data_IF_180238043091
#
_entry.id   IF_180238043091
#
_cell.length_a   1.000
_cell.length_b   1.000
_cell.length_c   1.000
_cell.angle_alpha   90.00
_cell.angle_beta   90.00
_cell.angle_gamma   90.00
#
_symmetry.space_group_name_H-M   'P 1'
#
loop_
_entity.id
_entity.type
_entity.pdbx_description
1 polymer ?
#
# COMPACT_ATOMS: atom_id res chain seq x y z
N UNK A 1 32.11 1.76 -52.59
CA UNK A 1 31.75 1.78 -51.28
C UNK A 1 32.61 2.96 -50.67
N UNK A 2 32.19 4.20 -50.42
CA UNK A 2 32.96 5.52 -50.10
C UNK A 2 33.65 5.43 -48.48
N UNK A 3 34.36 5.24 -48.31
CA UNK A 3 35.34 6.79 -47.89
C UNK A 3 34.98 7.07 -46.30
N UNK A 4 36.24 6.78 -45.92
CA UNK A 4 35.54 7.22 -44.20
C UNK A 4 37.39 7.83 -44.44
N UNK A 5 37.62 9.63 -44.22
CA UNK A 5 37.99 10.59 -44.05
C UNK A 5 37.55 11.37 -43.09
N UNK A 6 37.93 11.57 -42.14
CA UNK A 6 37.87 12.65 -41.26
C UNK A 6 39.45 12.90 -41.10
N UNK A 7 39.83 13.70 -41.27
CA UNK A 7 41.00 14.96 -40.62
C UNK A 7 40.87 16.30 -40.48
N UNK A 8 41.85 16.64 -39.21
CA UNK A 8 41.78 18.04 -39.05
C UNK A 8 41.59 18.68 -37.72
N UNK A 9 41.99 18.81 -36.70
CA UNK A 9 41.95 19.90 -35.61
C UNK A 9 42.10 20.80 -35.43
N UNK A 10 41.68 21.76 -34.71
CA UNK A 10 41.79 22.90 -34.46
C UNK A 10 41.28 24.00 -33.28
N UNK A 11 41.98 24.55 -32.48
CA UNK A 11 41.41 24.97 -31.66
C UNK A 11 41.44 26.41 -32.45
N UNK A 12 40.07 27.56 -31.73
CA UNK A 12 40.07 28.77 -31.23
C UNK A 12 39.13 29.54 -30.57
N UNK A 13 40.21 30.00 -29.78
CA UNK A 13 39.79 30.83 -28.78
C UNK A 13 39.12 32.12 -29.24
N UNK A 14 37.29 32.52 -28.84
CA UNK A 14 37.72 33.98 -28.97
C UNK A 14 36.49 34.54 -28.32
N UNK A 15 37.25 35.24 -26.92
CA UNK A 15 36.79 35.95 -26.48
C UNK A 15 36.26 36.91 -26.96
N UNK A 16 34.85 37.28 -26.32
CA UNK A 16 34.63 38.63 -26.38
C UNK A 16 32.88 38.98 -26.05
N UNK A 17 32.75 39.14 -24.62
CA UNK A 17 31.26 39.63 -24.34
C UNK A 17 30.90 39.35 -23.01
N UNK A 18 31.68 40.57 -22.08
CA UNK A 18 30.28 40.28 -20.22
C UNK A 18 29.51 40.47 -20.71
N UNK A 19 28.72 39.68 -19.65
CA UNK A 19 27.29 39.87 -19.60
C UNK A 19 27.10 38.62 -18.29
N UNK A 20 27.30 39.00 -16.72
CA UNK A 20 26.96 38.12 -15.81
C UNK A 20 25.34 37.66 -15.73
N UNK A 21 25.38 36.29 -15.87
CA UNK A 21 24.30 35.23 -15.88
C UNK A 21 23.66 35.40 -14.51
N UNK A 22 23.32 36.68 -14.28
CA UNK A 22 22.32 36.09 -12.83
C UNK A 22 21.93 34.89 -12.59
N UNK A 23 22.04 34.43 -11.59
CA UNK A 23 21.40 33.19 -10.92
C UNK A 23 19.83 33.20 -11.65
N UNK A 24 19.18 32.03 -12.36
CA UNK A 24 18.07 31.56 -12.47
C UNK A 24 17.66 31.25 -11.15
N UNK A 25 16.85 31.67 -10.11
CA UNK A 25 16.09 30.96 -9.39
C UNK A 25 15.30 30.02 -9.72
N UNK A 26 15.44 28.49 -9.22
CA UNK A 26 14.24 27.59 -9.30
C UNK A 26 14.04 26.27 -10.13
N UNK A 27 15.46 25.74 -9.75
CA UNK A 27 15.64 24.48 -9.99
C UNK A 27 14.26 23.85 -9.21
N UNK A 28 13.14 23.91 -9.66
CA UNK A 28 12.18 22.73 -9.23
C UNK A 28 12.20 21.35 -9.44
N UNK A 29 12.89 20.70 -8.13
CA UNK A 29 12.47 19.52 -8.46
C UNK A 29 11.27 18.99 -8.73
N UNK A 30 11.06 18.04 -9.35
CA UNK A 30 9.79 17.08 -9.75
C UNK A 30 9.18 17.00 -8.39
N UNK A 31 8.01 17.99 -8.17
CA UNK A 31 7.53 18.10 -7.16
C UNK A 31 6.82 16.68 -7.24
N UNK A 32 6.69 15.41 -6.21
CA UNK A 32 6.28 14.46 -6.20
C UNK A 32 4.68 14.91 -6.12
N UNK A 33 4.21 14.40 -7.39
CA UNK A 33 2.53 15.00 -7.74
C UNK A 33 1.81 13.55 -6.57
N UNK A 34 1.17 14.77 -5.64
CA UNK A 34 0.56 13.92 -4.96
C UNK A 34 -0.06 13.32 -5.54
N UNK A 35 -0.38 11.95 -5.75
CA UNK A 35 -1.72 11.12 -7.16
C UNK A 35 -2.63 11.41 -5.91
N UNK A 36 -2.96 12.49 -6.59
CA UNK A 36 -4.54 12.37 -6.28
C UNK A 36 -5.70 11.32 -6.07
N UNK A 37 -5.21 10.75 -4.86
CA UNK A 37 -6.22 9.54 -4.90
C UNK A 37 -7.94 9.46 -4.82
N UNK A 38 -8.52 9.21 -5.38
CA UNK A 38 -10.00 9.42 -5.85
C UNK A 38 -10.91 8.26 -5.01
N UNK A 39 -10.06 7.63 -4.81
CA UNK A 39 -10.24 6.14 -4.09
C UNK A 39 -10.02 6.39 -2.49
N UNK A 40 -10.16 5.74 -1.95
CA UNK A 40 -9.85 5.17 -0.24
C UNK A 40 -9.35 3.68 0.02
N UNK A 41 -8.43 3.39 0.88
CA UNK A 41 -7.78 2.61 0.65
C UNK A 41 -6.91 2.17 1.64
N UNK A 42 -6.85 0.81 1.82
CA UNK A 42 -5.85 -0.09 2.99
C UNK A 42 -4.45 0.03 2.33
N UNK A 43 -3.37 0.69 3.17
CA UNK A 43 -1.88 0.72 2.90
C UNK A 43 -1.44 -0.87 3.65
N UNK A 44 -0.81 -1.60 2.31
CA UNK A 44 0.07 -2.39 3.39
C UNK A 44 1.77 -1.78 2.53
N UNK A 45 2.18 -1.04 2.93
CA UNK A 45 2.92 -0.10 3.06
C UNK A 45 4.52 -1.05 2.75
N UNK A 46 4.61 -2.10 3.04
CA UNK A 46 6.16 -2.95 3.28
C UNK A 46 5.66 -3.92 2.25
N UNK A 47 4.84 -4.10 1.51
CA UNK A 47 5.01 -5.35 0.53
C UNK A 47 5.70 -4.29 -0.59
N UNK A 48 5.57 -5.28 -1.96
CA UNK A 48 6.64 -4.57 -3.11
C UNK A 48 5.56 -3.71 -3.61
N UNK A 49 6.00 -2.79 -4.49
CA UNK A 49 4.99 -1.61 -4.96
C UNK A 49 4.14 -1.90 -6.16
N UNK A 50 4.36 -3.41 -6.79
CA UNK A 50 3.95 -3.99 -7.68
C UNK A 50 2.90 -5.12 -7.36
N UNK A 51 2.74 -4.90 -5.78
CA UNK A 51 2.48 -6.18 -5.32
C UNK A 51 0.52 -5.79 -5.17
N UNK A 52 -0.28 -6.43 -5.59
CA UNK A 52 -1.53 -5.96 -5.83
C UNK A 52 -2.02 -5.90 -4.45
N UNK A 53 -1.95 -6.63 -3.39
CA UNK A 53 -2.26 -6.10 -2.16
C UNK A 53 -1.57 -5.02 -0.89
N UNK A 54 -1.07 -4.39 -2.18
CA UNK A 54 -0.43 -3.06 -1.44
C UNK A 54 -1.28 -2.12 -1.38
N UNK A 55 -2.23 -2.16 -1.98
CA UNK A 55 -3.24 -0.80 -1.98
C UNK A 55 -4.52 -1.39 -2.05
N UNK A 56 -5.75 -1.79 -1.04
CA UNK A 56 -6.68 -2.97 -1.44
C UNK A 56 -7.81 -1.62 -0.57
N UNK A 57 -8.68 -1.05 -2.02
CA UNK A 57 -10.09 -0.53 -1.85
C UNK A 57 -10.57 -0.80 -0.56
N UNK A 58 -10.98 0.75 -0.08
CA UNK A 58 -11.54 0.36 1.01
C UNK A 58 -13.35 0.29 1.13
N UNK A 59 -13.54 0.41 -0.31
CA UNK A 59 -15.02 -0.20 -0.88
C UNK A 59 -15.19 -1.80 -1.26
N UNK A 60 -13.88 -2.39 -1.12
CA UNK A 60 -13.68 -3.98 -1.28
C UNK A 60 -13.78 -4.65 -0.01
N UNK A 61 -12.88 -3.93 0.68
CA UNK A 61 -12.65 -4.49 2.13
C UNK A 61 -13.79 -4.76 2.68
N UNK A 62 -14.85 -3.23 2.98
CA UNK A 62 -15.86 -3.34 3.40
C UNK A 62 -17.10 -4.29 2.66
N UNK A 63 -17.31 -4.32 1.29
CA UNK A 63 -18.23 -5.24 0.92
C UNK A 63 -17.66 -7.18 1.11
N UNK A 64 -16.26 -7.23 1.52
CA UNK A 64 -15.91 -8.59 1.89
C UNK A 64 -16.02 -8.83 3.47
N UNK A 65 -16.24 -7.51 4.11
CA UNK A 65 -16.04 -7.74 5.50
C UNK A 65 -17.64 -8.14 6.03
N UNK A 66 -18.91 -7.76 5.35
CA UNK A 66 -19.92 -7.92 5.40
C UNK A 66 -20.15 -9.39 5.80
N UNK A 67 -19.59 -10.01 4.22
CA UNK A 67 -19.54 -11.43 3.69
C UNK A 67 -19.12 -12.56 4.43
N UNK A 68 -18.09 -12.22 5.61
CA UNK A 68 -17.72 -12.46 6.35
C UNK A 68 -18.56 -13.89 7.02
N UNK A 69 -18.54 -15.08 6.76
CA UNK A 69 -19.19 -16.27 8.07
C UNK A 69 -18.91 -15.66 9.52
N UNK A 70 -19.74 -15.44 10.19
CA UNK A 70 -20.12 -15.45 11.37
C UNK A 70 -19.16 -16.52 12.31
N UNK A 71 -19.31 -17.47 11.84
CA UNK A 71 -18.80 -18.85 12.90
C UNK A 71 -17.51 -19.27 12.16
N UNK A 72 -16.41 -19.09 12.77
CA UNK A 72 -14.87 -19.38 12.75
C UNK A 72 -14.60 -20.68 12.39
N UNK A 73 -13.97 -21.27 12.17
CA UNK A 73 -13.33 -23.01 12.24
C UNK A 73 -11.81 -22.63 12.61
N UNK A 74 -11.32 -24.48 13.01
CA UNK A 74 -9.83 -24.20 13.18
C UNK A 74 -9.00 -23.76 12.31
N UNK A 75 -7.72 -23.11 12.98
CA UNK A 75 -6.94 -23.52 12.18
C UNK A 75 -6.57 -24.63 11.39
N UNK A 76 -5.71 -24.94 10.22
CA UNK A 76 -5.58 -25.77 9.54
C UNK A 76 -6.95 -26.20 8.67
N UNK A 77 -7.98 -25.94 9.24
CA UNK A 77 -8.96 -25.78 7.54
C UNK A 77 -9.10 -24.41 6.99
N UNK A 78 -10.18 -24.34 6.15
CA UNK A 78 -10.41 -22.92 5.52
C UNK A 78 -10.40 -21.60 6.46
N UNK A 79 -10.86 -20.65 5.55
CA UNK A 79 -11.65 -19.34 6.53
C UNK A 79 -12.42 -19.14 6.85
N UNK A 80 -13.42 -18.66 7.99
CA UNK A 80 -12.43 -17.40 8.44
C UNK A 80 -12.30 -18.28 9.86
N UNK A 81 -11.01 -17.97 10.29
CA UNK A 81 -9.97 -18.27 12.29
C UNK A 81 -10.08 -16.92 12.64
N UNK A 82 -10.15 -17.25 14.20
CA UNK A 82 -10.34 -16.33 15.25
C UNK A 82 -8.83 -15.58 15.54
N UNK A 83 -8.88 -14.32 15.11
CA UNK A 83 -7.84 -13.56 15.67
C UNK A 83 -7.70 -12.89 17.00
N UNK A 84 -6.73 -13.68 17.73
CA UNK A 84 -6.33 -13.83 19.22
C UNK A 84 -5.44 -12.10 19.19
N UNK A 85 -4.77 -11.66 17.79
CA UNK A 85 -3.97 -10.16 18.02
C UNK A 85 -2.33 -10.63 19.10
N UNK A 86 -1.99 -11.81 19.03
CA UNK A 86 -0.90 -12.10 19.65
C UNK A 86 0.35 -11.17 19.53
N UNK A 87 0.34 -10.59 18.15
CA UNK A 87 1.83 -9.25 17.80
C UNK A 87 1.27 -8.23 18.82
N UNK A 88 0.31 -7.93 19.35
CA UNK A 88 -0.09 -6.49 19.94
C UNK A 88 -0.48 -5.60 19.15
N UNK A 89 -1.10 -5.79 18.36
CA UNK A 89 -1.38 -5.05 17.22
C UNK A 89 -2.42 -3.99 17.68
N UNK A 90 -2.23 -2.40 17.13
CA UNK A 90 -3.43 -1.27 17.57
C UNK A 90 -4.66 -1.37 17.04
N UNK A 91 -5.44 -2.59 17.34
CA UNK A 91 -6.75 -2.89 16.53
C UNK A 91 -7.99 -1.68 17.14
N UNK A 92 -8.75 -1.35 16.73
CA UNK A 92 -9.47 -0.27 17.23
C UNK A 92 -11.14 -1.36 17.64
N UNK A 93 -11.21 -2.66 16.56
CA UNK A 93 -12.30 -3.77 16.80
C UNK A 93 -11.75 -4.49 18.33
N UNK A 94 -12.74 -4.57 19.34
CA UNK A 94 -12.52 -5.43 20.81
C UNK A 94 -13.00 -6.48 20.22
N UNK A 95 -12.36 -7.76 20.89
CA UNK A 95 -12.60 -9.17 20.75
C UNK A 95 -14.07 -9.40 20.72
N UNK A 96 -14.77 -11.01 20.35
CA UNK A 96 -13.86 -11.71 19.67
C UNK A 96 -13.39 -10.96 18.03
N UNK A 97 -12.36 -10.99 17.57
CA UNK A 97 -12.04 -11.04 16.79
C UNK A 97 -11.70 -12.04 15.70
N UNK A 98 -12.51 -11.89 14.35
CA UNK A 98 -12.26 -13.12 13.25
C UNK A 98 -11.41 -12.03 11.98
N UNK A 99 -10.55 -13.49 11.72
CA UNK A 99 -9.60 -13.11 10.29
C UNK A 99 -10.22 -13.97 9.03
N UNK A 100 -9.77 -13.03 7.95
CA UNK A 100 -10.58 -13.86 7.15
C UNK A 100 -9.44 -12.99 5.94
N UNK A 101 -9.27 -14.13 4.86
CA UNK A 101 -8.06 -13.53 3.70
C UNK A 101 -9.40 -11.94 2.65
N UNK A 102 -8.01 -11.38 2.47
CA UNK A 102 -8.57 -10.06 1.68
C UNK A 102 -8.28 -10.53 0.41
N UNK A 103 -9.10 -9.89 -0.44
CA UNK A 103 -8.12 -9.82 -1.96
C UNK A 103 -8.24 -8.39 -2.43
N UNK A 104 -7.61 -7.89 -3.55
CA UNK A 104 -7.57 -6.63 -4.02
C UNK A 104 -9.09 -6.24 -4.96
N UNK A 105 -9.87 -7.74 -4.86
CA UNK A 105 -11.00 -7.69 -6.12
C UNK A 105 -11.84 -8.96 -5.62
N UNK A 106 -13.40 -8.75 -5.38
CA UNK A 106 -13.92 -10.33 -5.26
C UNK A 106 -13.86 -10.71 -3.96
N UNK A 107 -14.79 -11.69 -3.22
CA UNK A 107 -14.40 -12.88 -2.54
C UNK A 107 -13.36 -13.54 -2.23
N UNK A 108 -12.56 -14.30 -1.14
CA UNK A 108 -12.05 -14.97 -1.28
C UNK A 108 -12.82 -16.51 -1.12
N UNK A 109 -11.74 -17.28 -2.67
CA UNK A 109 -12.40 -18.78 -2.54
C UNK A 109 -11.52 -19.82 -2.03
N UNK A 110 -12.36 -20.31 -1.13
CA UNK A 110 -11.34 -21.35 -0.37
C UNK A 110 -11.07 -22.37 -1.35
N UNK A 111 -9.90 -22.58 -0.98
CA UNK A 111 -8.76 -23.83 -1.72
C UNK A 111 -8.02 -22.78 -2.42
N UNK A 112 -8.19 -21.33 -2.77
CA UNK A 112 -6.68 -20.87 -3.51
C UNK A 112 -5.80 -20.03 -2.13
N UNK A 113 -4.77 -20.05 -3.22
CA UNK A 113 -3.41 -19.01 -2.13
C UNK A 113 -4.72 -17.98 -0.85
N UNK A 114 -4.39 -18.03 0.05
CA UNK A 114 -5.22 -16.36 0.83
C UNK A 114 -4.39 -15.10 0.20
N UNK A 115 -3.10 -15.11 -0.07
CA UNK A 115 -2.62 -14.09 -0.01
C UNK A 115 -2.17 -13.52 1.06
N UNK A 116 -1.16 -11.97 1.23
CA UNK A 116 -0.46 -11.95 2.33
C UNK A 116 -1.59 -10.73 3.46
N UNK A 117 -2.87 -10.72 3.59
CA UNK A 117 -3.16 -9.60 3.69
C UNK A 117 -4.62 -10.22 4.82
N UNK A 118 -5.51 -9.54 5.00
CA UNK A 118 -6.36 -10.27 6.73
C UNK A 118 -7.37 -9.09 6.86
N UNK A 119 -8.77 -9.26 6.15
CA UNK A 119 -9.46 -8.19 6.90
C UNK A 119 -10.17 -8.89 8.84
N UNK A 120 -9.79 -8.32 9.33
CA UNK A 120 -9.55 -7.97 10.94
C UNK A 120 -10.91 -7.55 11.64
N UNK A 121 -12.35 -8.22 11.91
CA UNK A 121 -13.70 -7.63 12.51
C UNK A 121 -13.98 -8.13 13.44
N UNK A 122 -14.84 -7.51 14.22
CA UNK A 122 -15.54 -8.25 15.42
C UNK A 122 -17.20 -8.78 14.35
N UNK A 123 -17.34 -10.18 14.93
CA UNK A 123 -18.44 -11.19 14.80
C UNK A 123 -19.76 -10.21 14.76
N UNK A 124 -19.51 -9.29 16.36
CA UNK A 124 -21.14 -9.05 16.50
C UNK A 124 -21.07 -7.23 16.03
N UNK A 125 -20.19 -6.93 15.38
CA UNK A 125 -19.80 -5.25 14.62
C UNK A 125 -18.90 -5.58 13.62
N UNK A 126 -19.15 -5.59 12.47
CA UNK A 126 -18.52 -5.58 11.47
C UNK A 126 -18.49 -3.98 10.13
N UNK A 127 -18.88 -2.64 11.26
CA UNK A 127 -18.69 -2.14 10.66
C UNK A 127 -17.52 -1.20 10.22
N UNK A 128 -16.19 -1.46 11.48
CA UNK A 128 -15.12 -1.53 11.36
C UNK A 128 -14.12 -1.99 10.95
N UNK A 129 -14.54 -2.34 9.77
CA UNK A 129 -12.91 -3.74 9.14
C UNK A 129 -11.86 -2.94 9.53
N UNK A 130 -10.44 -3.81 9.62
CA UNK A 130 -9.66 -3.37 9.59
C UNK A 130 -8.76 -4.23 9.16
N UNK A 131 -7.63 -3.87 8.88
CA UNK A 131 -6.63 -5.15 7.80
C UNK A 131 -5.01 -5.27 8.39
N UNK A 132 -4.85 -6.65 8.38
CA UNK A 132 -3.40 -6.75 8.67
C UNK A 132 -2.74 -7.42 7.41
N UNK A 133 -1.21 -7.53 7.44
CA UNK A 133 -0.69 -7.99 6.52
C UNK A 133 0.26 -9.03 7.11
N UNK A 134 0.75 -9.80 6.42
CA UNK A 134 2.23 -10.47 6.38
C UNK A 134 3.55 -9.59 6.11
N UNK A 135 4.38 -9.00 7.10
CA UNK A 135 4.75 -7.76 6.88
C UNK A 135 6.26 -8.27 6.24
N UNK A 136 7.17 -8.35 4.95
CA UNK A 136 8.05 -8.92 4.49
C UNK A 136 9.46 -8.28 5.25
N UNK A 137 8.91 -7.03 6.17
CA UNK A 137 10.10 -6.11 6.84
C UNK A 137 9.96 -6.86 8.00
N UNK A 138 9.31 -7.46 8.66
CA UNK A 138 9.39 -8.34 10.06
C UNK A 138 9.58 -9.66 9.65
N UNK A 139 10.73 -10.03 9.70
CA UNK A 139 10.71 -11.37 9.55
C UNK A 139 10.56 -12.13 10.97
N UNK A 140 10.29 -13.21 11.33
CA UNK A 140 9.60 -14.09 12.10
C UNK A 140 11.23 -14.19 13.12
N UNK A 141 10.75 -13.83 14.25
CA UNK A 141 12.10 -14.37 14.99
C UNK A 141 12.22 -15.68 15.50
N UNK A 142 13.02 -16.07 15.94
CA UNK A 142 13.42 -17.36 16.58
C UNK A 142 12.65 -17.84 17.36
N UNK A 143 12.17 -17.53 18.34
CA UNK A 143 11.18 -16.99 19.46
C UNK A 143 9.62 -17.67 18.82
N UNK A 144 9.25 -16.98 17.55
CA UNK A 144 7.82 -16.89 16.94
C UNK A 144 8.16 -18.05 16.20
N UNK A 145 6.81 -19.27 16.57
CA UNK A 145 7.01 -20.48 15.53
C UNK A 145 6.98 -19.95 14.04
N UNK A 146 7.64 -20.72 13.23
CA UNK A 146 8.08 -20.20 11.79
C UNK A 146 6.68 -20.46 10.91
N UNK A 147 5.30 -20.27 11.78
CA UNK A 147 3.95 -20.42 11.10
C UNK A 147 3.59 -19.00 10.80
N UNK A 148 4.53 -18.37 12.01
CA UNK A 148 3.93 -16.88 11.65
C UNK A 148 4.47 -15.35 12.06
N UNK A 149 4.66 -15.46 10.54
CA UNK A 149 5.22 -14.09 10.15
C UNK A 149 4.43 -12.81 10.76
N UNK A 150 5.17 -12.07 11.76
CA UNK A 150 3.98 -11.19 12.51
C UNK A 150 3.34 -10.31 11.31
N UNK A 151 2.09 -10.27 11.91
CA UNK A 151 1.22 -8.85 10.87
C UNK A 151 1.48 -7.62 11.45
N UNK A 152 1.33 -7.23 10.71
CA UNK A 152 1.55 -5.33 10.56
C UNK A 152 0.16 -4.84 10.45
N UNK A 153 -0.25 -4.07 10.71
CA UNK A 153 -1.94 -3.07 10.73
C UNK A 153 -1.63 -2.49 9.34
N UNK A 154 -2.63 -2.01 8.58
CA UNK A 154 -2.71 -1.67 7.05
C UNK A 154 -3.16 0.08 8.01
N UNK A 155 -2.54 0.61 7.20
CA UNK A 155 -2.74 2.35 7.54
C UNK A 155 -4.42 2.65 6.44
N UNK A 156 -5.21 2.92 7.13
CA UNK A 156 -6.24 3.53 5.99
C UNK A 156 -5.61 5.39 5.48
N UNK A 157 -5.79 4.94 4.24
CA UNK A 157 -5.93 6.19 3.07
C UNK A 157 -7.04 6.60 2.51
N UNK A 158 -7.62 7.52 3.34
CA UNK A 158 -8.64 8.69 2.99
C UNK A 158 -8.50 9.13 1.30
N UNK A 159 -9.68 9.79 0.81
CA UNK A 159 -9.70 10.31 -0.52
C UNK A 159 -9.64 11.62 0.17
N UNK A 160 -8.16 12.45 -0.71
CA UNK A 160 -8.15 13.53 -0.62
C UNK A 160 -9.19 14.69 -1.30
N UNK A 161 -10.11 15.06 -1.28
CA UNK A 161 -10.61 15.67 -0.95
C UNK A 161 -10.23 17.41 -0.98
N UNK A 162 -9.51 17.75 -2.35
CA UNK A 162 -8.81 18.96 -2.50
C UNK A 162 -10.53 20.13 -2.31
N UNK A 163 -10.26 20.93 -1.46
CA UNK A 163 -11.29 21.67 -0.87
C UNK A 163 -10.95 22.64 -2.31
N UNK A 164 -11.91 22.46 -3.01
CA UNK A 164 -12.01 23.92 -3.92
C UNK A 164 -13.12 25.28 -2.67
N UNK A 165 -12.23 25.56 -2.13
CA UNK A 165 -13.19 27.17 -1.49
C UNK A 165 -12.79 27.90 -2.79
N UNK A 166 -13.94 28.26 -3.95
CA UNK A 166 -14.52 29.30 -4.35
C UNK A 166 -15.10 30.17 -3.82
N UNK A 167 -14.71 31.52 -3.37
CA UNK A 167 -15.26 31.91 -2.92
C UNK A 167 -15.72 32.68 -4.25
N UNK A 168 -16.71 33.23 -4.06
CA UNK A 168 -18.20 34.01 -5.36
C UNK A 168 -18.38 34.88 -4.23
N UNK A 169 -18.57 36.11 -5.27
CA UNK A 169 -18.87 37.36 -4.50
C UNK A 169 -20.14 37.29 -3.26
#
# INVERSE_FOLDING_TARGET
MGDIETIYESDSDSDSGTATPKDPPGSRRPSEQSEVSEVSYFSNSNLPEDDPHRRIPASEVRAQAIAIPARTVPYGESYPHRFNNHENLPLSNTPPLIEHPVTPSGPYVAGTPPGPARIIVNAADRSKPEVVYHDPSRPATPDSPARHAPFSKAEYRGKDRSVQTGLED
#
